data_IF_494392019898
#
_entry.id   IF_494392019898
#
_cell.length_a   1.000
_cell.length_b   1.000
_cell.length_c   1.000
_cell.angle_alpha   90.00
_cell.angle_beta   90.00
_cell.angle_gamma   90.00
#
_symmetry.space_group_name_H-M   'P 1'
#
loop_
_entity.id
_entity.type
_entity.pdbx_description
1 polymer ?
#
# COMPACT_ATOMS: atom_id res chain seq x y z
N UNK A 1 5.14 -0.34 -17.91
CA UNK A 1 4.80 -0.25 -16.39
C UNK A 1 5.27 -0.23 -15.48
N UNK A 2 5.84 0.95 -14.80
CA UNK A 2 6.91 0.96 -13.23
C UNK A 2 5.72 0.77 -11.95
N UNK A 3 6.50 0.00 -10.74
CA UNK A 3 5.78 0.17 -9.68
C UNK A 3 7.26 0.06 -8.41
N UNK A 4 6.58 0.98 -7.97
CA UNK A 4 7.97 1.92 -6.86
C UNK A 4 7.18 2.19 -5.86
N UNK A 5 7.56 1.43 -4.76
CA UNK A 5 7.31 1.61 -3.56
C UNK A 5 8.43 2.43 -2.58
N UNK A 6 8.11 3.79 -1.90
CA UNK A 6 8.78 4.37 -1.14
C UNK A 6 8.14 4.31 -0.03
N UNK A 7 8.99 5.29 1.33
CA UNK A 7 7.97 5.28 2.70
C UNK A 7 7.54 4.16 3.61
N UNK A 8 8.62 2.73 3.10
CA UNK A 8 8.44 1.39 3.70
C UNK A 8 8.13 1.74 5.22
N UNK A 9 7.52 1.14 6.01
CA UNK A 9 7.55 0.86 7.26
C UNK A 9 6.56 -0.63 7.37
N UNK A 10 7.32 -1.56 8.69
CA UNK A 10 6.86 -2.81 9.36
C UNK A 10 6.88 -3.07 10.41
N UNK A 11 5.82 -3.33 10.83
CA UNK A 11 5.15 -3.99 11.96
C UNK A 11 5.56 -5.40 11.99
N UNK A 12 6.11 -6.02 12.74
CA UNK A 12 6.04 -7.90 12.69
C UNK A 12 5.91 -8.26 14.21
N UNK A 13 5.16 -8.83 14.08
CA UNK A 13 5.28 -10.49 15.60
C UNK A 13 6.18 -11.73 14.98
N UNK A 14 5.31 -12.68 15.58
CA UNK A 14 6.31 -14.15 15.26
C UNK A 14 5.38 -14.57 14.32
N UNK A 15 3.63 -14.71 14.12
CA UNK A 15 3.15 -15.02 13.14
C UNK A 15 2.18 -13.98 12.36
N UNK A 16 2.30 -12.97 12.49
CA UNK A 16 1.01 -11.64 11.90
C UNK A 16 2.62 -10.38 11.49
N UNK A 17 2.37 -9.86 9.96
CA UNK A 17 2.43 -8.40 10.29
C UNK A 17 2.18 -8.13 9.16
N UNK A 18 2.18 -6.50 9.42
CA UNK A 18 1.46 -5.52 8.68
C UNK A 18 2.97 -4.81 7.94
N UNK A 19 2.51 -4.05 6.64
CA UNK A 19 3.74 -3.26 5.78
C UNK A 19 2.67 -2.05 5.40
N UNK A 20 3.06 -0.81 5.46
CA UNK A 20 2.75 0.09 5.05
C UNK A 20 3.26 0.91 4.00
N UNK A 21 3.23 1.28 2.99
CA UNK A 21 4.12 1.99 1.65
C UNK A 21 3.06 3.38 0.74
N UNK A 22 4.03 4.10 0.32
CA UNK A 22 3.36 4.49 -0.31
C UNK A 22 3.92 3.96 -2.20
N UNK A 23 3.00 4.31 -3.09
CA UNK A 23 3.24 3.82 -4.39
C UNK A 23 3.42 4.73 -5.69
N UNK A 24 4.18 4.98 -6.15
CA UNK A 24 3.99 5.58 -7.41
C UNK A 24 4.12 4.35 -8.50
N UNK A 25 3.11 4.53 -9.50
CA UNK A 25 3.04 3.76 -10.75
C UNK A 25 2.93 4.62 -11.98
N UNK A 26 3.98 4.17 -12.88
CA UNK A 26 3.82 4.78 -14.18
C UNK A 26 3.61 3.84 -15.05
N UNK A 27 3.32 4.45 -16.32
CA UNK A 27 2.96 3.77 -17.49
C UNK A 27 1.75 2.41 -17.72
N UNK A 28 0.84 3.00 -16.78
CA UNK A 28 -0.79 2.47 -16.85
C UNK A 28 -1.65 3.52 -17.69
N UNK A 29 -2.75 2.90 -18.36
CA UNK A 29 -3.07 3.35 -19.83
C UNK A 29 -3.64 5.03 -19.24
N UNK A 30 -3.98 5.01 -17.79
CA UNK A 30 -4.98 6.63 -17.50
C UNK A 30 -3.80 7.48 -17.17
N UNK A 31 -2.42 7.42 -16.96
CA UNK A 31 -0.93 7.84 -16.71
C UNK A 31 -0.82 7.45 -15.24
N UNK A 32 0.17 8.33 -14.67
CA UNK A 32 0.64 7.34 -13.32
C UNK A 32 -0.43 7.61 -11.91
N UNK A 33 -0.38 6.93 -10.93
CA UNK A 33 -1.13 6.52 -9.94
C UNK A 33 -0.21 6.82 -8.60
N UNK A 34 -0.58 7.60 -8.13
CA UNK A 34 0.02 7.80 -6.57
C UNK A 34 -1.02 6.95 -5.75
N UNK A 35 -0.42 5.65 -4.82
CA UNK A 35 -1.65 5.64 -4.44
C UNK A 35 -0.61 4.61 -2.54
N UNK A 36 -1.44 4.55 -1.47
CA UNK A 36 -1.44 3.98 -0.55
C UNK A 36 -1.67 2.21 -0.36
N UNK A 37 -0.55 1.67 -0.09
CA UNK A 37 -0.20 0.05 0.61
C UNK A 37 -0.56 -0.32 1.59
N UNK A 38 -1.71 -1.02 1.96
CA UNK A 38 -1.45 -1.69 3.92
C UNK A 38 -1.45 -3.49 2.83
N UNK A 39 -0.32 -4.16 3.39
CA UNK A 39 -0.05 -5.19 3.58
C UNK A 39 -0.46 -5.92 4.66
N UNK A 40 -1.34 -6.90 4.45
CA UNK A 40 -1.35 -7.83 6.08
C UNK A 40 -0.67 -9.04 5.49
N UNK A 41 0.25 -9.95 6.57
CA UNK A 41 1.37 -11.51 6.12
C UNK A 41 0.88 -11.93 7.09
N UNK A 42 0.61 -12.77 6.91
CA UNK A 42 0.66 -14.15 7.70
C UNK A 42 1.78 -15.25 7.71
N UNK A 43 2.69 -15.71 9.03
CA UNK A 43 3.83 -16.52 8.78
C UNK A 43 3.00 -18.20 8.55
N UNK A 44 2.94 -18.75 7.65
CA UNK A 44 2.87 -20.21 7.38
C UNK A 44 3.62 -20.75 6.53
N UNK A 45 4.08 -22.07 7.68
CA UNK A 45 5.39 -23.11 7.23
C UNK A 45 6.95 -22.00 6.95
N UNK A 46 6.49 -21.24 7.98
CA UNK A 46 8.17 -20.46 8.20
C UNK A 46 8.16 -19.23 6.67
N UNK A 47 7.00 -19.67 6.07
CA UNK A 47 7.20 -18.35 5.28
C UNK A 47 6.60 -17.03 5.38
N UNK A 48 6.79 -15.80 4.75
CA UNK A 48 5.38 -14.57 4.99
C UNK A 48 4.45 -14.84 3.73
N UNK A 49 3.12 -15.11 3.53
CA UNK A 49 2.11 -14.65 3.09
C UNK A 49 1.11 -13.97 2.70
N UNK A 50 1.15 -13.23 1.97
CA UNK A 50 0.04 -11.90 1.73
C UNK A 50 -1.24 -12.20 1.84
N UNK A 51 -2.00 -12.37 3.21
CA UNK A 51 -3.38 -12.60 3.29
C UNK A 51 -4.04 -11.84 2.85
N UNK A 52 -3.88 -9.98 2.81
CA UNK A 52 -4.58 -8.83 2.81
C UNK A 52 -3.67 -7.80 2.15
N UNK A 53 -4.98 -7.12 1.06
CA UNK A 53 -4.04 -5.96 0.34
C UNK A 53 -5.04 -4.83 0.66
N UNK A 54 -4.91 -3.89 0.92
CA UNK A 54 -5.88 -2.47 0.92
C UNK A 54 -4.93 -1.34 0.32
N UNK A 55 -5.60 -0.79 -0.85
CA UNK A 55 -5.18 0.12 -1.74
C UNK A 55 -6.19 1.20 -1.85
N UNK A 56 -5.49 2.83 -1.09
CA UNK A 56 -6.07 3.67 -1.47
C UNK A 56 -5.53 4.87 -2.41
N UNK A 57 -6.65 5.43 -3.15
CA UNK A 57 -6.09 7.18 -3.40
C UNK A 57 -6.34 7.61 -2.81
N UNK A 58 -5.79 8.91 -2.21
CA UNK A 58 -6.38 10.55 -1.57
C UNK A 58 -7.83 10.56 -2.91
N UNK A 59 -8.67 11.03 -2.41
CA UNK A 59 -9.76 11.83 -3.04
C UNK A 59 -9.80 13.02 -2.82
N UNK A 60 -9.80 13.93 -4.14
CA UNK A 60 -10.11 15.88 -3.95
C UNK A 60 -11.35 15.78 -3.80
N UNK A 61 -11.95 15.94 -2.21
CA UNK A 61 -13.24 16.12 -1.94
C UNK A 61 -13.37 17.93 -1.47
N UNK A 62 -14.26 18.58 -2.40
CA UNK A 62 -14.30 19.92 -1.96
C UNK A 62 -14.79 20.28 -0.67
N UNK A 63 -15.67 19.59 -0.62
CA UNK A 63 -16.37 20.09 0.79
C UNK A 63 -15.44 20.16 2.14
N UNK A 64 -14.20 19.30 2.36
CA UNK A 64 -13.23 19.15 3.22
C UNK A 64 -11.85 20.30 3.03
N UNK A 65 -12.32 20.81 2.12
CA UNK A 65 -11.20 22.28 1.33
C UNK A 65 -11.32 23.59 1.96
N UNK A 66 -12.96 24.09 2.41
CA UNK A 66 -12.98 24.81 2.66
C UNK A 66 -13.13 24.83 4.71
N UNK A 67 -11.58 24.85 5.47
CA UNK A 67 -11.61 25.15 6.83
C UNK A 67 -10.58 25.04 7.29
#
# INVERSE_FOLDING_TARGET
MTYAPTNLAITAGQDVAFVTCEVHCDGTSAGPLDFRLTIGLERQDGEWVITHEHHSMPTTEERFIEQ
#
